data_IF_986518602692
#
_entry.id   IF_986518602692
#
_cell.length_a   1.000
_cell.length_b   1.000
_cell.length_c   1.000
_cell.angle_alpha   90.00
_cell.angle_beta   90.00
_cell.angle_gamma   90.00
#
_symmetry.space_group_name_H-M   'P 1'
#
loop_
_entity.id
_entity.type
_entity.pdbx_description
1 polymer ?
#
# COMPACT_ATOMS: atom_id res chain seq x y z
N UNK A 1 10.11 5.66 -18.24
CA UNK A 1 9.03 5.14 -17.60
C UNK A 1 7.93 5.47 -17.80
N UNK A 2 6.47 5.03 -18.08
CA UNK A 2 5.50 5.66 -18.04
C UNK A 2 4.78 5.89 -17.43
N UNK A 3 4.14 7.60 -17.22
CA UNK A 3 3.82 8.43 -16.27
C UNK A 3 2.12 7.85 -16.50
N UNK A 4 1.71 7.17 -15.12
CA UNK A 4 0.22 6.61 -14.96
C UNK A 4 -0.43 7.29 -13.91
N UNK A 5 -1.55 7.73 -14.11
CA UNK A 5 -2.50 8.48 -13.10
C UNK A 5 -3.47 7.77 -12.75
N UNK A 6 -3.50 6.85 -11.30
CA UNK A 6 -4.44 6.03 -10.52
C UNK A 6 -5.20 6.60 -9.36
N UNK A 7 -6.10 7.06 -9.20
CA UNK A 7 -7.10 7.95 -7.96
C UNK A 7 -6.62 9.90 -8.28
N UNK A 8 -6.45 9.86 -9.09
CA UNK A 8 -5.74 11.45 -9.05
C UNK A 8 -3.96 11.31 -8.82
N UNK A 9 -3.22 10.69 -8.75
CA UNK A 9 -2.11 10.50 -8.17
C UNK A 9 -1.22 10.23 -9.62
N UNK A 10 -0.12 10.84 -9.79
CA UNK A 10 0.79 10.56 -10.66
C UNK A 10 1.59 9.79 -10.36
N UNK A 11 1.53 8.37 -10.46
CA UNK A 11 2.62 7.41 -9.77
C UNK A 11 3.79 7.89 -10.36
N UNK A 12 4.14 8.47 -11.45
CA UNK A 12 5.89 8.83 -11.77
C UNK A 12 6.21 9.68 -10.58
N UNK A 13 5.54 10.50 -9.91
CA UNK A 13 5.71 11.53 -8.79
C UNK A 13 6.16 10.87 -7.54
N UNK A 14 5.42 9.52 -7.26
CA UNK A 14 5.25 8.90 -5.44
C UNK A 14 6.87 8.83 -4.92
N UNK A 15 7.14 9.41 -3.60
CA UNK A 15 8.26 9.21 -3.19
C UNK A 15 8.68 7.60 -2.94
N UNK A 16 9.67 7.60 -2.74
CA UNK A 16 10.76 6.36 -2.20
C UNK A 16 11.62 6.66 -0.75
N UNK A 17 11.36 5.47 0.32
CA UNK A 17 12.03 5.40 1.13
C UNK A 17 12.82 4.83 1.71
N UNK A 18 13.88 4.52 2.01
CA UNK A 18 15.07 3.52 2.66
C UNK A 18 14.60 2.58 3.52
N UNK A 19 15.00 1.89 3.66
CA UNK A 19 14.24 0.80 5.20
C UNK A 19 14.39 1.70 6.10
N UNK A 20 15.58 2.14 6.46
CA UNK A 20 15.80 2.87 7.64
C UNK A 20 14.81 3.87 8.19
N UNK A 21 14.94 4.82 7.08
CA UNK A 21 13.55 5.84 7.00
C UNK A 21 12.72 5.04 7.27
N UNK A 22 11.93 4.15 6.47
CA UNK A 22 11.00 3.75 6.62
C UNK A 22 10.66 3.04 8.19
N UNK A 23 11.38 2.57 9.11
CA UNK A 23 11.24 2.10 9.96
C UNK A 23 11.09 3.40 10.79
N UNK A 24 11.91 4.19 10.85
CA UNK A 24 12.06 5.35 12.12
C UNK A 24 10.53 6.29 11.84
N UNK A 25 9.95 6.49 10.34
CA UNK A 25 8.62 6.91 10.24
C UNK A 25 7.61 6.31 10.79
N UNK A 26 7.90 4.66 10.93
CA UNK A 26 6.66 3.67 11.33
C UNK A 26 6.26 4.06 12.51
N UNK A 27 8.12 4.03 13.18
CA UNK A 27 7.51 4.29 14.68
C UNK A 27 7.14 5.75 15.28
N UNK A 28 7.08 6.69 14.69
CA UNK A 28 6.84 8.03 15.14
C UNK A 28 5.69 7.66 14.77
N UNK A 29 4.63 7.28 13.40
CA UNK A 29 3.78 7.08 12.89
C UNK A 29 2.55 6.22 14.44
N UNK A 30 3.38 5.43 15.00
CA UNK A 30 2.64 4.66 16.14
C UNK A 30 2.57 4.98 17.49
N UNK A 31 3.38 6.24 17.45
CA UNK A 31 3.47 7.08 18.77
C UNK A 31 2.53 8.13 18.53
N UNK A 32 1.77 8.43 16.92
CA UNK A 32 0.74 9.47 16.97
C UNK A 32 1.26 11.07 15.91
N UNK A 33 2.08 10.58 15.27
CA UNK A 33 2.80 11.24 14.26
C UNK A 33 2.01 11.91 13.30
N UNK A 34 1.16 12.38 12.68
CA UNK A 34 0.36 12.46 11.61
C UNK A 34 1.38 12.41 10.29
N UNK A 35 1.83 13.70 10.55
CA UNK A 35 2.75 13.65 9.17
C UNK A 35 3.66 12.25 8.95
N UNK A 36 4.20 11.73 9.97
CA UNK A 36 5.01 10.31 9.84
C UNK A 36 4.33 9.44 9.24
N UNK A 37 3.00 9.10 9.53
CA UNK A 37 2.42 8.36 9.29
C UNK A 37 1.40 9.11 7.30
N UNK A 38 1.43 10.08 7.37
CA UNK A 38 1.41 9.98 5.91
C UNK A 38 2.19 9.80 5.00
N UNK A 39 3.46 10.58 5.37
CA UNK A 39 4.90 9.76 4.99
C UNK A 39 5.33 9.06 4.50
N UNK A 40 4.79 7.92 5.76
CA UNK A 40 4.74 6.54 5.76
C UNK A 40 3.86 5.72 4.59
N UNK A 41 2.67 6.23 4.64
CA UNK A 41 1.74 5.51 3.76
C UNK A 41 2.21 6.07 2.31
N UNK A 42 2.64 7.61 2.44
CA UNK A 42 3.00 7.49 0.57
C UNK A 42 3.96 7.11 0.06
N UNK A 43 5.82 6.79 0.99
CA UNK A 43 6.25 5.72 0.67
C UNK A 43 5.87 4.36 -0.01
N UNK A 44 4.91 3.83 0.61
CA UNK A 44 4.51 2.85 0.36
C UNK A 44 3.61 2.52 -0.96
N UNK A 45 2.76 3.62 -1.32
CA UNK A 45 2.26 3.71 -2.08
C UNK A 45 2.75 2.62 -3.82
N UNK A 46 4.01 2.67 -3.84
CA UNK A 46 4.68 1.82 -5.16
C UNK A 46 4.27 0.50 -5.15
N UNK A 47 4.54 -0.29 -3.42
CA UNK A 47 4.29 -1.64 -3.43
C UNK A 47 2.71 -1.51 -3.58
N UNK A 48 1.95 -1.06 -2.99
CA UNK A 48 0.28 -1.10 -3.53
C UNK A 48 0.43 -1.20 -5.15
N UNK A 49 1.02 -0.15 -6.34
CA UNK A 49 0.95 -0.53 -7.37
C UNK A 49 1.80 -1.88 -7.75
N UNK A 50 2.81 -1.91 -7.84
CA UNK A 50 3.38 -3.28 -8.05
C UNK A 50 2.54 -4.17 -7.24
N UNK A 51 2.01 -4.12 -6.59
CA UNK A 51 1.11 -5.67 -6.34
C UNK A 51 -0.60 -5.82 -7.24
N UNK A 52 -1.26 -4.02 -7.25
CA UNK A 52 -2.36 -4.44 -8.55
C UNK A 52 -1.87 -4.69 -9.63
N UNK A 53 -0.49 -4.55 -9.91
CA UNK A 53 -0.30 -4.87 -11.68
C UNK A 53 -0.32 -6.44 -11.98
N UNK A 54 -0.26 -7.20 -11.08
CA UNK A 54 -0.03 -8.49 -10.86
C UNK A 54 -1.84 -9.14 -10.95
N UNK A 55 -2.60 -8.08 -11.04
CA UNK A 55 -4.15 -8.56 -11.47
C UNK A 55 -4.43 -8.26 -12.71
N UNK A 56 -5.22 -9.49 -13.45
CA UNK A 56 -5.64 -9.18 -14.59
C UNK A 56 -6.87 -8.06 -15.48
N UNK A 57 -7.09 -8.08 -13.78
CA UNK A 57 -8.30 -6.70 -13.83
C UNK A 57 -7.79 -4.94 -13.71
N UNK A 58 -6.33 -5.14 -13.22
CA UNK A 58 -6.06 -4.15 -13.15
C UNK A 58 -6.06 -3.15 -14.28
N UNK A 59 -5.83 -3.37 -15.28
CA UNK A 59 -6.24 -2.58 -16.29
C UNK A 59 -7.48 -1.84 -16.72
N UNK A 60 -8.86 -2.57 -16.17
CA UNK A 60 -9.48 -1.61 -16.23
C UNK A 60 -10.36 -1.31 -15.01
N UNK A 61 -9.75 -2.25 -13.67
CA UNK A 61 -10.02 -1.43 -12.58
C UNK A 61 -9.20 -1.01 -11.70
N UNK A 62 -8.60 -0.52 -12.51
CA UNK A 62 -6.86 0.48 -11.79
C UNK A 62 -7.38 1.06 -10.63
N UNK A 63 -8.41 1.68 -11.05
CA UNK A 63 -8.43 3.20 -9.27
C UNK A 63 -9.05 2.30 -8.20
N UNK A 64 -10.09 1.06 -8.21
CA UNK A 64 -10.82 0.73 -7.80
C UNK A 64 -9.32 -0.12 -7.12
N UNK A 65 -9.00 -1.40 -7.52
CA UNK A 65 -8.06 -1.82 -7.11
C UNK A 65 -6.77 -1.19 -6.20
N UNK A 66 -6.37 -0.09 -6.36
CA UNK A 66 -5.82 0.37 -5.71
C UNK A 66 -6.17 1.00 -4.54
N UNK A 67 -7.83 1.57 -4.93
CA UNK A 67 -8.27 2.26 -3.12
C UNK A 67 -8.12 0.88 -2.62
N UNK A 68 -8.55 -0.09 -2.70
CA UNK A 68 -8.53 -2.13 -2.07
C UNK A 68 -7.21 -1.93 -1.61
N UNK A 69 -6.14 -1.59 -1.75
CA UNK A 69 -4.70 -1.83 -1.74
C UNK A 69 -4.74 -0.97 -1.10
N UNK A 70 -4.89 0.02 -0.86
CA UNK A 70 -4.45 1.26 0.14
C UNK A 70 -5.00 0.94 1.52
N UNK A 71 -6.58 0.18 1.26
CA UNK A 71 -7.61 -0.53 2.77
C UNK A 71 -6.35 -1.28 3.00
N UNK A 72 -5.61 -2.10 2.55
CA UNK A 72 -5.23 -3.25 3.07
C UNK A 72 -3.32 -2.99 3.43
N UNK A 73 -2.83 -1.58 3.06
CA UNK A 73 -1.47 -1.29 3.88
C UNK A 73 -2.30 -0.18 4.91
N UNK A 74 -3.00 0.59 5.00
CA UNK A 74 -3.56 0.72 6.16
C UNK A 74 -3.74 -0.08 7.21
N UNK A 75 -4.37 -1.30 7.15
CA UNK A 75 -4.43 -2.03 8.11
C UNK A 75 -3.24 -2.64 8.85
N UNK A 76 -2.19 -3.05 7.40
CA UNK A 76 -1.33 -3.28 7.99
C UNK A 76 -0.47 -2.62 8.64
N UNK A 77 -0.49 -1.06 8.43
CA UNK A 77 0.37 0.27 9.37
C UNK A 77 -0.52 -0.15 10.60
N UNK A 78 -1.68 0.04 11.04
CA UNK A 78 -1.87 -0.45 12.48
C UNK A 78 -1.98 -1.65 13.31
N UNK A 79 -1.25 -2.85 12.41
CA UNK A 79 -1.50 -3.90 12.72
C UNK A 79 0.11 -4.45 12.96
N UNK A 80 0.90 -3.94 12.40
CA UNK A 80 2.41 -4.45 12.86
C UNK A 80 3.16 -4.41 13.62
N UNK A 81 3.59 -5.50 14.26
CA UNK A 81 4.57 -5.29 15.33
C UNK A 81 6.14 -5.62 14.80
N UNK A 82 6.33 -3.92 15.13
CA UNK A 82 7.63 -3.67 15.60
C UNK A 82 8.86 -4.65 16.10
N UNK A 83 8.52 -5.37 16.86
CA UNK A 83 9.50 -5.83 17.59
C UNK A 83 9.87 -7.47 17.07
N UNK A 84 9.21 -8.07 16.20
CA UNK A 84 9.19 -8.98 15.51
C UNK A 84 10.00 -9.33 14.31
N UNK A 85 11.01 -8.45 14.15
CA UNK A 85 12.14 -8.16 13.27
C UNK A 85 11.85 -8.55 11.74
N UNK A 86 10.99 -8.85 11.04
CA UNK A 86 11.01 -8.74 9.55
C UNK A 86 10.43 -7.14 8.98
N UNK A 87 10.61 -7.29 7.86
CA UNK A 87 10.41 -5.86 6.85
C UNK A 87 9.00 -5.74 6.96
N UNK A 88 8.99 -4.10 7.30
CA UNK A 88 7.36 -4.60 7.08
C UNK A 88 6.75 -4.72 5.46
N UNK A 89 7.63 -4.39 4.84
CA UNK A 89 6.35 -5.27 3.58
C UNK A 89 6.68 -6.68 3.18
N UNK A 90 7.54 -7.48 3.93
CA UNK A 90 6.85 -8.71 4.02
C UNK A 90 5.45 -9.00 4.93
N UNK A 91 5.20 -8.02 5.56
CA UNK A 91 4.03 -8.06 6.32
C UNK A 91 2.99 -7.74 5.84
N UNK A 92 3.08 -6.48 5.45
CA UNK A 92 1.89 -5.70 4.08
C UNK A 92 1.57 -6.49 2.82
N UNK A 93 2.13 -7.13 2.36
CA UNK A 93 2.12 -7.68 1.07
C UNK A 93 0.66 -8.64 0.98
N UNK A 94 0.77 -9.24 1.99
CA UNK A 94 -0.35 -10.72 1.79
C UNK A 94 -1.57 -9.71 2.54
N UNK A 95 -1.48 -8.57 2.97
CA UNK A 95 -2.49 -7.59 3.65
C UNK A 95 -3.71 -6.77 2.59
N UNK A 96 -2.66 -6.64 1.49
CA UNK A 96 -2.76 -5.86 0.75
C UNK A 96 -3.54 -6.65 -0.95
N UNK A 97 -2.81 -7.82 -0.98
CA UNK A 97 -3.00 -8.93 -1.44
C UNK A 97 -4.52 -9.33 -0.96
N UNK A 98 -4.90 -9.46 0.00
CA UNK A 98 -5.93 -9.94 0.83
C UNK A 98 -7.82 -9.19 0.30
N UNK A 99 -6.64 -7.62 0.37
CA UNK A 99 -8.26 -6.61 0.23
C UNK A 99 -8.48 -6.45 -1.06
N UNK A 100 -7.48 -6.88 -2.00
CA UNK A 100 -7.51 -6.51 -3.49
C UNK A 100 -8.61 -8.30 -4.32
N UNK A 101 -8.51 -9.09 -3.46
CA UNK A 101 -8.87 -10.29 -3.45
C UNK A 101 -10.75 -9.89 -2.97
N UNK A 102 -10.80 -9.43 -2.07
CA UNK A 102 -11.81 -9.43 -1.61
C UNK A 102 -12.65 -8.56 -2.56
N UNK A 103 -11.84 -7.81 -3.35
CA UNK A 103 -13.12 -6.72 -4.24
C UNK A 103 -13.31 -7.43 -5.45
N UNK A 104 -12.15 -8.44 -5.96
CA UNK A 104 -12.16 -9.03 -7.08
C UNK A 104 -13.39 -10.00 -7.29
N UNK A 105 -13.69 -10.41 -5.58
CA UNK A 105 -14.61 -11.60 -5.42
C UNK A 105 -15.83 -11.14 -5.45
N UNK A 106 -15.97 -9.71 -5.00
CA UNK A 106 -16.90 -9.27 -5.29
C UNK A 106 -17.96 -8.85 -6.62
N UNK A 107 -16.79 -8.50 -7.21
CA UNK A 107 -17.24 -8.27 -8.76
C UNK A 107 -17.45 -9.48 -9.44
N UNK A 108 -17.30 -11.16 -9.17
CA UNK A 108 -17.69 -11.84 -9.36
C UNK A 108 -19.19 -12.39 -8.83
N UNK A 109 -19.16 -11.71 -7.64
CA UNK A 109 -20.30 -12.93 -7.17
C UNK A 109 -21.90 -12.00 -7.47
N UNK A 110 -21.69 -11.01 -8.83
CA UNK A 110 -22.51 -10.40 -8.70
C UNK A 110 -23.52 -10.98 -10.91
#
# INVERSE_FOLDING_TARGET
MNKVVICGIDTASLPTISGDEATELLKKARRGDEQAREQFILGNMRLVLSIIKRFPSAKENADDLFQAGCIGLIKAIDNFDLSVGVMFSTYAVPMIMGEVKRLIRGYNSL
#
